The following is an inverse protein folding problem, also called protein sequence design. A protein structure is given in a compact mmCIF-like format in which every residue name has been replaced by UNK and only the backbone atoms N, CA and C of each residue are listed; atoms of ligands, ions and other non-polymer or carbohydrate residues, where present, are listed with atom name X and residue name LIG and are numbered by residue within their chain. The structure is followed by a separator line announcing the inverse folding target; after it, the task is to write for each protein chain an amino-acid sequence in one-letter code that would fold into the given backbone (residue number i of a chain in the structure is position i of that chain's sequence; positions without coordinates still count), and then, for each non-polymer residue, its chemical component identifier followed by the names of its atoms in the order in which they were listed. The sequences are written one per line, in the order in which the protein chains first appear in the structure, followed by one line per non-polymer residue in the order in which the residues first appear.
data_IF_800638576659
#
_entry.id   IF_800638576659
#
_cell.length_a   1.000
_cell.length_b   1.000
_cell.length_c   1.000
_cell.angle_alpha   90.00
_cell.angle_beta   90.00
_cell.angle_gamma   90.00
#
_symmetry.space_group_name_H-M   'P 1'
#
loop_
_entity.id
_entity.type
_entity.pdbx_description
1 polymer ?
#
# COMPACT_ATOMS: atom_id res chain seq x y z
N UNK A 1 -15.16 4.71 -8.94
CA UNK A 1 -15.28 4.21 -6.95
C UNK A 1 -14.12 5.58 -7.02
N UNK A 2 -14.14 6.88 -6.27
CA UNK A 2 -13.24 7.59 -6.11
C UNK A 2 -12.04 7.35 -4.97
N UNK A 3 -10.90 8.07 -4.67
CA UNK A 3 -10.37 7.62 -3.46
C UNK A 3 -11.06 8.47 -2.42
N UNK A 4 -10.50 8.32 -1.08
CA UNK A 4 -11.25 8.49 0.20
C UNK A 4 -10.06 9.52 0.90
N UNK A 5 -8.61 9.24 0.03
CA UNK A 5 -7.54 10.22 0.32
C UNK A 5 -7.43 11.08 -0.92
N UNK A 6 -6.38 12.10 -0.91
CA UNK A 6 -5.78 12.77 -2.16
C UNK A 6 -4.85 12.16 -2.58
N UNK A 7 -4.90 12.06 -4.22
CA UNK A 7 -3.29 11.95 -4.55
C UNK A 7 -2.18 12.25 -3.60
N UNK A 8 -1.84 13.39 -2.91
CA UNK A 8 -0.78 14.13 -2.55
C UNK A 8 -0.55 13.00 -1.25
N UNK A 9 -1.67 12.91 -0.47
CA UNK A 9 -1.63 11.86 0.90
C UNK A 9 -1.75 10.44 0.27
N UNK A 10 -2.08 10.19 -0.37
CA UNK A 10 -1.65 8.30 -0.86
C UNK A 10 -0.34 8.30 -0.94
N UNK A 11 0.16 9.43 -2.35
CA UNK A 11 1.57 9.83 -2.52
C UNK A 11 2.73 9.57 -1.10
N UNK A 12 2.38 10.47 0.14
CA UNK A 12 2.74 10.53 1.01
C UNK A 12 3.06 9.52 1.87
N UNK A 13 1.83 8.63 2.05
CA UNK A 13 1.88 7.35 2.60
C UNK A 13 2.86 6.23 1.91
N UNK A 14 3.01 6.22 0.50
CA UNK A 14 4.16 5.63 -0.32
C UNK A 14 5.41 5.82 0.02
N UNK A 15 5.77 7.11 -0.50
CA UNK A 15 7.06 7.68 0.39
C UNK A 15 7.56 7.05 1.68
N UNK A 16 6.00 7.46 2.67
CA UNK A 16 6.78 6.77 3.87
C UNK A 16 6.53 5.33 4.05
N UNK A 17 6.20 4.65 3.50
CA UNK A 17 6.16 3.25 3.16
C UNK A 17 7.96 2.74 2.43
N UNK A 18 8.07 3.51 1.47
CA UNK A 18 9.18 3.30 0.80
C UNK A 18 10.22 3.94 1.66
N UNK A 19 10.43 4.64 2.34
CA UNK A 19 11.12 5.60 3.57
C UNK A 19 11.72 4.11 4.85
N UNK A 20 10.38 3.22 5.20
CA UNK A 20 10.47 2.39 6.05
C UNK A 20 11.45 1.02 5.61
N UNK A 21 10.60 0.83 4.53
CA UNK A 21 11.01 -0.55 3.62
C UNK A 21 11.69 0.01 2.31
N UNK A 22 12.68 0.34 1.77
CA UNK A 22 13.10 0.18 0.59
C UNK A 22 13.01 -0.70 -0.34
N UNK A 23 12.32 -0.67 -1.48
CA UNK A 23 11.93 -1.43 -2.61
C UNK A 23 10.50 -2.20 -2.42
N UNK A 24 9.97 -1.68 -0.76
CA UNK A 24 8.44 -2.10 -0.41
C UNK A 24 7.19 -1.82 -1.84
N UNK A 25 7.17 -0.64 -2.50
CA UNK A 25 6.16 -0.68 -3.27
C UNK A 25 6.42 -1.89 -4.63
N UNK A 26 7.42 -1.74 -5.21
CA UNK A 26 7.98 -2.67 -5.99
C UNK A 26 7.35 -4.04 -5.39
N UNK A 27 7.51 -4.59 -4.58
CA UNK A 27 7.19 -5.85 -3.87
C UNK A 27 5.35 -5.97 -3.75
N UNK A 28 5.36 -5.22 -3.59
CA UNK A 28 3.68 -5.05 -3.15
C UNK A 28 2.88 -5.18 -4.55
N UNK A 29 3.20 -4.34 -5.79
CA UNK A 29 2.85 -4.55 -7.12
C UNK A 29 3.35 -6.22 -7.67
N UNK A 30 4.87 -6.74 -7.33
CA UNK A 30 5.07 -8.28 -7.77
C UNK A 30 3.94 -8.93 -7.36
N UNK A 31 3.50 -8.34 -5.42
CA UNK A 31 2.65 -10.30 -4.96
C UNK A 31 1.22 -9.57 -5.16
N UNK A 32 0.79 -8.22 -5.98
CA UNK A 32 -0.91 -7.79 -6.31
C UNK A 32 -0.86 -9.24 -7.75
N UNK A 33 0.31 -8.97 -8.61
CA UNK A 33 0.05 -10.25 -9.54
C UNK A 33 -0.14 -11.48 -9.51
N UNK A 34 -0.18 -11.82 -8.37
CA UNK A 34 -0.06 -13.55 -7.86
C UNK A 34 -1.60 -13.75 -7.76
N UNK A 35 -1.79 -14.71 -8.50
CA UNK A 35 -2.87 -14.91 -8.70
C UNK A 35 -3.54 -16.08 -7.27
N UNK A 36 -2.61 -16.77 -7.14
CA UNK A 36 -2.47 -17.58 -5.93
C UNK A 36 -1.66 -17.74 -4.98
N UNK A 37 -1.20 -16.73 -3.72
CA UNK A 37 -0.04 -16.58 -3.36
C UNK A 37 0.29 -17.54 -2.62
N UNK A 38 0.83 -18.97 -3.18
CA UNK A 38 1.28 -19.98 -2.22
C UNK A 38 2.39 -19.23 -1.28
N UNK A 39 1.29 -19.83 0.23
CA UNK A 39 1.96 -19.05 1.23
C UNK A 39 3.65 -18.94 1.24
N UNK A 40 3.81 -20.12 0.68
CA UNK A 40 5.83 -20.45 1.89
C UNK A 40 6.72 -19.64 0.64
N UNK A 41 6.11 -19.60 -0.82
CA UNK A 41 6.92 -19.33 -1.49
C UNK A 41 7.25 -17.95 -1.60
N UNK A 42 6.15 -17.23 -0.86
CA UNK A 42 5.97 -15.55 -0.62
C UNK A 42 5.87 -15.14 0.77
N UNK A 43 5.76 -16.24 1.46
CA UNK A 43 5.34 -15.74 2.96
C UNK A 43 6.81 -14.84 3.70
N UNK A 44 7.87 -14.99 2.79
CA UNK A 44 8.52 -13.33 3.61
C UNK A 44 8.24 -11.91 3.09
N UNK A 45 8.14 -12.00 0.90
CA UNK A 45 7.21 -10.58 0.98
C UNK A 45 5.90 -10.24 1.77
N UNK A 46 4.93 -11.32 1.84
CA UNK A 46 3.67 -11.22 2.71
C UNK A 46 4.03 -10.51 4.01
N UNK A 47 4.59 -10.82 4.68
CA UNK A 47 5.34 -10.63 5.95
C UNK A 47 5.75 -9.42 6.05
N UNK A 48 6.84 -9.25 4.98
CA UNK A 48 7.49 -7.94 4.54
C UNK A 48 6.30 -6.51 4.31
N UNK A 49 5.27 -6.57 3.69
CA UNK A 49 4.09 -6.04 3.39
C UNK A 49 3.29 -5.15 4.10
N UNK A 50 3.47 -6.49 4.99
CA UNK A 50 1.92 -6.55 6.40
C UNK A 50 2.92 -5.89 7.67
N UNK A 51 4.30 -6.29 7.75
CA UNK A 51 4.81 -5.02 8.76
C UNK A 51 4.71 -3.68 7.90
N UNK A 52 5.24 -3.65 7.12
CA UNK A 52 5.50 -2.45 6.55
C UNK A 52 4.21 -1.37 6.60
N UNK A 53 3.32 -1.99 6.25
CA UNK A 53 1.54 -1.38 6.14
C UNK A 53 1.13 -1.12 7.87
N UNK A 54 1.56 -2.13 8.94
CA UNK A 54 1.19 -1.88 9.97
C UNK A 54 1.95 -0.91 11.04
N UNK A 55 3.28 -0.69 10.46
CA UNK A 55 4.58 -0.04 11.09
C UNK A 55 3.92 1.69 10.51
N UNK A 56 3.87 1.59 9.28
CA UNK A 56 3.61 3.14 8.62
C UNK A 56 2.36 3.38 8.78
N UNK A 57 1.23 2.89 8.18
CA UNK A 57 -0.16 3.90 7.87
C UNK A 57 -0.54 4.31 9.20
N UNK A 58 -0.17 3.78 10.56
CA UNK A 58 -0.69 4.38 11.92
C UNK A 58 -0.19 5.77 12.63
N UNK A 59 1.58 5.86 11.34
CA UNK A 59 1.95 6.57 11.53
C UNK A 59 2.15 8.23 11.13
N UNK A 60 1.20 7.78 9.54
CA UNK A 60 1.19 8.86 8.77
C UNK A 60 -0.24 9.87 9.32
N UNK A 61 0.74 11.27 9.36
CA UNK A 61 -0.30 12.53 10.04
C UNK A 61 -1.59 12.62 9.77
N UNK A 62 -2.13 12.42 9.09
CA UNK A 62 -3.61 12.56 8.53
C UNK A 62 -4.30 11.14 9.20
N UNK A 63 -3.90 9.97 9.69
CA UNK A 63 -4.03 9.44 9.74
C UNK A 63 -4.08 8.95 11.71
N UNK A 64 -3.08 9.32 12.16
CA UNK A 64 -2.73 9.82 13.09
C UNK A 64 -3.37 11.18 14.09
N UNK A 65 -4.08 11.84 13.28
CA UNK A 65 -4.84 13.21 13.65
C UNK A 65 -6.18 13.33 13.40
N UNK A 66 -6.65 11.67 12.45
CA UNK A 66 -7.95 11.33 12.76
C UNK A 66 -9.32 11.55 13.66
N UNK A 67 -10.44 11.48 13.91
CA UNK A 67 -11.30 11.28 15.14
C UNK A 67 -11.44 9.30 15.16
N UNK A 68 -11.08 8.67 14.11
CA UNK A 68 -10.96 7.44 14.37
C UNK A 68 -9.64 6.70 13.41
N UNK A 69 -8.55 7.18 13.49
CA UNK A 69 -7.29 6.46 13.32
C UNK A 69 -7.52 5.22 12.94
N UNK A 70 -8.60 4.34 13.13
CA UNK A 70 -8.66 2.51 12.74
C UNK A 70 -9.17 2.87 11.82
N UNK A 71 -10.29 3.44 11.01
CA UNK A 71 -10.65 3.67 10.11
C UNK A 71 -10.43 4.55 9.52
N UNK A 72 -9.55 5.88 9.83
CA UNK A 72 -8.80 5.82 8.64
C UNK A 72 -7.58 5.10 8.13
N UNK A 73 -6.79 4.64 9.09
CA UNK A 73 -6.33 2.97 8.28
C UNK A 73 -6.44 2.62 7.15
N UNK A 74 -8.09 2.00 7.57
CA UNK A 74 -8.49 0.82 6.50
C UNK A 74 -8.63 2.09 5.36
N UNK A 75 -9.43 3.07 5.21
CA UNK A 75 -9.49 3.93 4.16
C UNK A 75 -8.15 4.03 3.15
N UNK A 76 -7.34 4.44 3.86
CA UNK A 76 -5.43 4.50 3.62
C UNK A 76 -5.25 3.09 2.66
N UNK A 77 -5.50 2.33 3.68
CA UNK A 77 -5.16 1.03 3.07
C UNK A 77 -5.69 0.36 1.89
N UNK A 78 -7.31 0.78 1.15
CA UNK A 78 -8.07 0.57 0.54
C UNK A 78 -7.06 1.29 -0.93
N UNK A 79 -7.16 2.89 -0.19
CA UNK A 79 -6.50 3.81 -1.66
C UNK A 79 -5.09 3.31 -2.19
N UNK A 80 -4.29 2.93 -1.14
CA UNK A 80 -2.85 2.12 -1.33
C UNK A 80 -2.61 1.23 -2.24
N UNK A 81 -3.82 0.37 -2.06
CA UNK A 81 -4.60 -0.93 -2.98
C UNK A 81 -4.97 -0.93 -4.35
N UNK A 82 -5.71 0.25 -4.38
CA UNK A 82 -6.04 0.76 -5.89
C UNK A 82 -5.02 1.89 -6.19
N UNK A 83 -4.04 2.41 -5.83
CA UNK A 83 -3.03 2.82 -6.38
C UNK A 83 -2.03 1.38 -6.87
N UNK A 84 -1.75 0.92 -6.11
CA UNK A 84 -0.86 -0.42 -6.91
C UNK A 84 -1.70 -0.75 -7.94
N UNK A 85 -2.83 -1.37 -8.09
CA UNK A 85 -3.62 -1.11 -9.24
C UNK A 85 -3.72 -0.65 -10.23
N UNK A 86 -4.11 0.74 -10.40
CA UNK A 86 -3.50 1.56 -10.89
C UNK A 86 -2.42 1.95 -12.02
N UNK A 87 -1.58 1.68 -10.62
CA UNK A 87 0.11 1.35 -11.62
C UNK A 87 0.25 -0.15 -12.13
N UNK A 88 0.10 -0.70 -12.18
CA UNK A 88 -0.23 -2.12 -12.75
C UNK A 88 -0.88 -2.42 -14.43
N UNK A 89 -2.32 -1.41 -14.21
CA UNK A 89 -2.97 -1.58 -15.53
C UNK A 89 -2.48 -0.64 -16.34
N UNK A 90 -1.82 0.88 -15.76
CA UNK A 90 -0.79 1.48 -16.31
C UNK A 90 0.20 1.00 -17.23
N UNK A 91 0.94 -0.07 -16.55
CA UNK A 91 2.07 -0.75 -16.86
C UNK A 91 1.90 -1.84 -18.25
N UNK A 92 0.65 -2.32 -18.06
CA UNK A 92 0.03 -3.24 -19.16
C UNK A 92 -0.51 -2.39 -20.38
N UNK A 93 -1.46 -1.28 -20.12
CA UNK A 93 -1.70 -0.34 -21.51
C UNK A 93 -0.24 0.11 -22.37
N UNK A 94 0.45 0.05 -21.54
CA UNK A 94 1.69 0.64 -21.97
C UNK A 94 2.77 -0.26 -22.75
N UNK A 95 1.85 -1.70 -23.19
CA UNK A 95 2.38 -2.80 -23.46
C UNK A 95 2.04 -3.18 -25.06
#
# INVERSE_FOLDING_TARGET
MGTYYTDEQIHEAIVALESYSPGIWEIMKKMALIAEPDTDEHATEQFAIVRALTVVLPKVSFVAQSQDPFEAQNLLLIDVRKAIRAEIDAAKGRS
#
